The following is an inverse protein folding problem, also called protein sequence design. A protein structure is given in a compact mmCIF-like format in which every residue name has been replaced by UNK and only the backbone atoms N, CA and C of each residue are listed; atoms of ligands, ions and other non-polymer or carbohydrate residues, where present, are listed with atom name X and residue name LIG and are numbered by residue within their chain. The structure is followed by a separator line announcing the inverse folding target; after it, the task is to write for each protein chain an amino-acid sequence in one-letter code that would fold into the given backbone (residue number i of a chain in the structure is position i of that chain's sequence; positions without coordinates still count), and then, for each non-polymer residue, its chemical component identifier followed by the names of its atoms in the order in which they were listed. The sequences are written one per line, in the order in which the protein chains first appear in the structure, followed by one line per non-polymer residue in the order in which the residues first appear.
data_IF_237651733717
#
_entry.id   IF_237651733717
#
_cell.length_a   1.000
_cell.length_b   1.000
_cell.length_c   1.000
_cell.angle_alpha   90.00
_cell.angle_beta   90.00
_cell.angle_gamma   90.00
#
_symmetry.space_group_name_H-M   'P 1'
#
loop_
_entity.id
_entity.type
_entity.pdbx_description
1 polymer ?
#
# COMPACT_ATOMS: atom_id res chain seq x y z
N UNK A 1 12.18 -19.28 5.79
CA UNK A 1 11.86 -18.16 5.48
C UNK A 1 10.80 -16.84 4.72
N UNK A 2 10.63 -15.86 4.90
CA UNK A 2 9.51 -15.33 3.63
C UNK A 2 10.38 -14.09 3.01
N UNK A 3 10.51 -13.77 2.00
CA UNK A 3 11.13 -12.84 1.37
C UNK A 3 10.29 -11.05 1.76
N UNK A 4 10.89 -10.47 2.29
CA UNK A 4 10.10 -9.18 3.06
C UNK A 4 10.52 -8.23 1.23
N UNK A 5 8.92 -7.79 1.03
CA UNK A 5 8.89 -7.43 -0.20
C UNK A 5 8.32 -5.89 0.24
N UNK A 6 8.59 -4.63 -0.36
CA UNK A 6 7.85 -3.51 0.21
C UNK A 6 7.29 -2.57 -1.24
N UNK A 7 5.78 -2.45 -1.61
CA UNK A 7 5.50 -1.79 -2.68
C UNK A 7 5.61 -0.29 -2.47
N UNK A 8 5.65 0.53 -2.87
CA UNK A 8 5.31 2.11 -2.90
C UNK A 8 5.03 2.54 -4.03
N UNK A 9 3.48 2.64 -3.50
CA UNK A 9 3.06 3.63 -4.85
C UNK A 9 2.12 4.80 -3.81
N UNK A 10 2.00 5.52 -5.02
CA UNK A 10 1.52 7.15 -4.48
C UNK A 10 -0.23 6.91 -3.88
N UNK A 11 -0.97 5.99 -4.53
CA UNK A 11 -2.41 5.89 -3.27
C UNK A 11 -2.55 4.83 -3.99
N UNK A 12 -3.61 3.99 -3.24
CA UNK A 12 -4.38 2.96 -3.70
C UNK A 12 -5.59 3.25 -4.78
N UNK A 13 -5.71 3.95 -4.84
CA UNK A 13 -7.06 5.04 -6.11
C UNK A 13 -6.88 5.36 -7.07
N UNK A 14 -7.67 5.71 -8.19
CA UNK A 14 -7.44 6.17 -9.32
C UNK A 14 -7.48 5.08 -10.29
N UNK A 15 -6.04 5.13 -10.75
CA UNK A 15 -5.95 5.05 -12.28
C UNK A 15 -5.89 3.09 -12.36
N UNK A 16 -5.45 2.79 -13.09
CA UNK A 16 -5.47 1.47 -13.60
C UNK A 16 -4.59 1.13 -13.23
N UNK A 17 -3.17 2.00 -12.61
CA UNK A 17 -1.89 1.05 -12.14
C UNK A 17 -1.90 0.53 -10.93
N UNK A 18 -2.82 1.47 -10.11
CA UNK A 18 -2.89 1.00 -8.55
C UNK A 18 -4.04 -0.41 -8.31
N UNK A 19 -4.37 -0.53 -9.74
CA UNK A 19 -5.88 -1.83 -9.69
C UNK A 19 -4.86 -3.27 -10.29
N UNK A 20 -3.83 -3.15 -11.07
CA UNK A 20 -3.06 -3.96 -11.15
C UNK A 20 -2.12 -4.30 -9.61
N UNK A 21 -1.47 -2.82 -9.07
CA UNK A 21 -0.77 -3.14 -7.95
C UNK A 21 -1.82 -4.32 -7.18
N UNK A 22 -2.81 -3.97 -6.82
CA UNK A 22 -3.60 -4.84 -5.91
C UNK A 22 -3.80 -5.84 -6.02
N UNK A 23 -4.07 -6.22 -7.42
CA UNK A 23 -4.50 -7.43 -8.15
C UNK A 23 -3.23 -8.37 -7.69
N UNK A 24 -2.01 -7.95 -7.96
CA UNK A 24 -0.46 -8.37 -7.87
C UNK A 24 -0.24 -9.05 -6.41
N UNK A 25 -0.51 -8.06 -5.52
CA UNK A 25 -0.32 -8.48 -4.05
C UNK A 25 -1.55 -9.61 -3.48
N UNK A 26 -2.60 -9.11 -4.18
CA UNK A 26 -3.51 -9.99 -3.45
C UNK A 26 -3.00 -11.62 -3.53
N UNK A 27 -2.57 -11.80 -5.01
CA UNK A 27 -2.50 -12.99 -5.44
C UNK A 27 -1.11 -13.56 -5.00
N UNK A 28 0.07 -13.30 -4.47
CA UNK A 28 1.42 -13.40 -4.49
C UNK A 28 1.11 -14.62 -2.88
N UNK A 29 1.80 -15.53 -2.88
CA UNK A 29 1.81 -16.96 -2.24
C UNK A 29 2.08 -16.19 -0.80
N UNK A 30 1.32 -16.24 0.22
CA UNK A 30 1.66 -15.40 1.37
C UNK A 30 2.54 -16.52 2.40
N UNK A 31 2.67 -17.77 2.10
CA UNK A 31 3.67 -18.42 2.43
C UNK A 31 5.46 -17.86 2.26
N UNK A 32 5.60 -17.66 0.88
CA UNK A 32 7.00 -17.20 0.54
C UNK A 32 6.74 -15.74 0.94
N UNK A 33 6.25 -14.64 1.04
CA UNK A 33 6.56 -13.18 0.79
C UNK A 33 5.89 -12.68 2.08
N UNK A 34 6.30 -12.18 2.60
CA UNK A 34 6.13 -10.92 3.75
C UNK A 34 5.63 -9.38 2.90
N UNK A 35 4.92 -9.27 2.92
CA UNK A 35 4.24 -8.04 2.06
C UNK A 35 3.57 -7.06 2.37
N UNK A 36 4.63 -5.69 2.68
CA UNK A 36 3.56 -4.61 2.63
C UNK A 36 4.12 -3.13 1.78
N UNK A 37 2.61 -3.08 1.39
CA UNK A 37 2.22 -1.44 0.82
C UNK A 37 2.58 -0.26 1.57
N UNK A 38 2.66 0.75 0.60
CA UNK A 38 3.04 2.24 1.23
C UNK A 38 2.45 2.93 0.35
N UNK A 39 2.02 3.42 0.42
CA UNK A 39 1.51 4.86 -0.23
C UNK A 39 1.94 5.87 0.22
N UNK A 40 1.89 7.00 -0.65
CA UNK A 40 2.88 8.62 0.10
C UNK A 40 1.42 9.11 0.26
N UNK A 41 0.43 9.01 0.03
CA UNK A 41 -1.16 9.69 1.12
C UNK A 41 -1.66 8.57 1.67
N UNK A 42 -2.60 9.52 2.81
CA UNK A 42 -2.75 7.90 3.48
C UNK A 42 -4.45 7.92 3.17
N UNK A 43 -4.25 6.02 2.34
CA UNK A 43 -5.38 5.61 2.23
C UNK A 43 -5.66 4.63 2.58
N UNK A 44 -5.95 4.64 4.14
CA UNK A 44 -6.63 3.85 4.86
C UNK A 44 -7.85 3.44 4.83
N UNK A 45 -8.42 4.71 3.93
CA UNK A 45 -10.03 3.92 4.13
C UNK A 45 -10.68 2.68 2.72
N UNK A 46 -9.25 2.89 1.67
CA UNK A 46 -9.45 2.07 0.92
C UNK A 46 -8.29 0.84 0.91
N UNK A 47 -7.93 0.56 2.13
CA UNK A 47 -6.86 -0.59 2.48
C UNK A 47 -7.84 -2.14 2.81
N UNK A 48 -8.59 -1.83 2.99
CA UNK A 48 -9.41 -2.82 2.85
C UNK A 48 -9.66 -3.68 0.97
N UNK A 49 -8.87 -3.22 0.31
CA UNK A 49 -9.27 -3.94 -0.90
C UNK A 49 -7.42 -5.15 -0.55
N UNK A 50 -6.90 -4.58 0.40
CA UNK A 50 -5.72 -5.62 0.07
C UNK A 50 -6.24 -6.86 1.38
N UNK A 51 -5.62 -8.03 0.74
CA UNK A 51 -5.83 -9.40 1.65
C UNK A 51 -5.31 -8.85 3.44
N UNK A 52 -5.77 -9.65 4.21
CA UNK A 52 -5.30 -9.11 5.22
C UNK A 52 -3.87 -9.53 6.04
N UNK A 53 -3.56 -10.26 4.80
CA UNK A 53 -1.88 -10.84 5.42
C UNK A 53 -0.75 -9.49 5.03
N UNK A 54 -1.71 -8.66 3.98
CA UNK A 54 -0.80 -7.69 3.42
C UNK A 54 -0.91 -6.49 4.33
N UNK A 55 0.31 -6.19 4.93
CA UNK A 55 0.58 -4.88 5.85
C UNK A 55 0.51 -3.76 4.79
N UNK A 56 -0.46 -2.38 5.47
CA UNK A 56 -0.61 -1.25 4.74
C UNK A 56 0.13 0.16 5.79
N UNK A 57 1.22 0.55 4.88
CA UNK A 57 1.48 2.10 5.84
C UNK A 57 1.42 2.86 4.64
N UNK A 58 1.38 4.54 5.50
CA UNK A 58 1.38 5.65 4.35
C UNK A 58 2.48 6.43 4.91
N UNK A 59 2.73 6.94 4.35
CA UNK A 59 4.02 8.39 5.22
C UNK A 59 3.33 9.53 5.42
N UNK A 60 2.27 10.24 4.36
CA UNK A 60 1.47 11.53 4.71
C UNK A 60 0.46 11.21 4.92
N UNK A 61 -0.59 11.57 5.91
CA UNK A 61 -2.08 11.97 5.79
C UNK A 61 -2.23 13.43 4.97
N UNK A 62 -3.72 13.48 4.65
CA UNK A 62 -3.51 14.45 4.02
C UNK A 62 -3.85 15.92 5.01
N UNK A 63 -4.05 15.55 6.59
CA UNK A 63 -3.83 16.78 7.27
C UNK A 63 -2.56 17.71 7.27
N UNK A 64 -1.53 16.86 6.56
CA UNK A 64 -0.61 17.79 7.01
C UNK A 64 -0.21 18.62 5.80
N UNK A 65 -0.72 18.82 5.19
CA UNK A 65 -0.67 19.70 4.05
C UNK A 65 -0.28 21.57 3.72
N UNK A 66 -0.39 21.61 5.58
CA UNK A 66 0.20 22.79 5.58
C UNK A 66 1.43 22.61 6.96
N UNK A 67 1.56 21.51 7.27
CA UNK A 67 2.54 21.56 7.72
C UNK A 67 4.21 21.77 7.17
N UNK A 68 4.41 21.57 6.12
CA UNK A 68 5.57 22.42 5.32
C UNK A 68 6.58 21.29 6.15
N UNK A 69 6.68 20.21 5.67
CA UNK A 69 7.33 19.11 5.91
C UNK A 69 8.63 19.70 5.39
N UNK A 70 8.48 20.59 3.98
CA UNK A 70 9.69 20.62 3.74
C UNK A 70 10.03 22.31 3.80
#
# INVERSE_FOLDING_TARGET
MKKKVLYLIYQLVGGGAEKILVDIVNHMDELLYDITVMTIVDCSRDAHVLNSNIKYKYIFNGKYKEDRLF
#
